data_IF_634990773627
#
_entry.id   IF_634990773627
#
_cell.length_a   1.000
_cell.length_b   1.000
_cell.length_c   1.000
_cell.angle_alpha   90.00
_cell.angle_beta   90.00
_cell.angle_gamma   90.00
#
_symmetry.space_group_name_H-M   'P 1'
#
loop_
_entity.id
_entity.type
_entity.pdbx_description
1 polymer ?
#
# COMPACT_ATOMS: atom_id res chain seq x y z
N UNK A 1 42.10 -31.91 -1.52
CA UNK A 1 41.37 -32.79 -0.85
C UNK A 1 40.84 -32.97 0.47
N UNK A 2 39.84 -32.07 1.07
CA UNK A 2 39.40 -32.63 2.10
C UNK A 2 37.81 -32.64 2.21
N UNK A 3 37.11 -32.85 1.60
CA UNK A 3 35.63 -33.56 0.82
C UNK A 3 35.34 -34.24 2.18
N UNK A 4 36.16 -34.79 2.88
CA UNK A 4 35.91 -36.45 3.54
C UNK A 4 35.41 -35.98 5.04
N UNK A 5 34.70 -35.39 5.47
CA UNK A 5 34.91 -35.46 7.06
C UNK A 5 33.67 -34.22 7.64
N UNK A 6 32.48 -33.95 6.89
CA UNK A 6 31.19 -33.96 7.73
C UNK A 6 30.48 -34.74 7.65
N UNK A 7 30.64 -34.59 9.25
CA UNK A 7 29.79 -35.93 9.40
C UNK A 7 28.00 -35.78 9.09
N UNK A 8 26.88 -36.50 8.46
CA UNK A 8 25.57 -36.40 7.57
C UNK A 8 24.48 -35.26 8.70
N UNK A 9 25.21 -35.19 9.91
CA UNK A 9 24.57 -34.49 11.52
C UNK A 9 24.93 -33.24 11.00
N UNK A 10 26.14 -32.59 10.71
CA UNK A 10 26.52 -31.81 10.34
C UNK A 10 26.36 -30.92 9.03
N UNK A 11 26.05 -31.78 7.83
CA UNK A 11 25.41 -31.18 6.94
C UNK A 11 23.84 -31.29 7.13
N UNK A 12 23.30 -32.17 7.66
CA UNK A 12 21.85 -32.09 8.26
C UNK A 12 21.56 -30.18 9.15
N UNK A 13 22.62 -30.15 10.30
CA UNK A 13 22.55 -28.90 10.69
C UNK A 13 22.97 -27.60 10.22
N UNK A 14 23.44 -27.20 8.67
CA UNK A 14 23.96 -26.62 8.33
C UNK A 14 23.12 -26.09 7.10
N UNK A 15 22.19 -27.72 6.68
CA UNK A 15 21.45 -27.33 5.62
C UNK A 15 20.15 -26.42 6.21
N UNK A 16 19.42 -26.68 7.55
CA UNK A 16 18.93 -25.87 8.16
C UNK A 16 19.00 -24.70 8.77
N UNK A 17 20.45 -24.12 8.78
CA UNK A 17 20.42 -23.21 8.91
C UNK A 17 20.51 -22.29 7.66
N UNK A 18 20.90 -22.82 6.66
CA UNK A 18 20.69 -22.24 5.07
C UNK A 18 19.20 -21.70 4.73
N UNK A 19 18.47 -22.76 4.96
CA UNK A 19 17.31 -23.07 4.87
C UNK A 19 16.35 -22.08 5.60
N UNK A 20 16.76 -21.65 6.88
CA UNK A 20 16.51 -20.56 7.82
C UNK A 20 16.73 -19.21 7.53
N UNK A 21 18.04 -18.82 6.95
CA UNK A 21 18.91 -17.87 6.29
C UNK A 21 17.98 -17.03 4.71
N UNK A 22 18.12 -18.49 4.27
CA UNK A 22 17.04 -18.13 2.87
C UNK A 22 15.71 -17.76 3.27
N UNK A 23 14.66 -18.17 4.28
CA UNK A 23 13.90 -17.97 4.52
C UNK A 23 14.00 -16.27 5.41
N UNK A 24 14.23 -16.24 5.82
CA UNK A 24 14.80 -14.53 6.46
C UNK A 24 14.64 -13.39 5.78
N UNK A 25 15.87 -13.50 4.73
CA UNK A 25 16.20 -12.97 3.63
C UNK A 25 14.75 -12.60 2.55
N UNK A 26 14.48 -13.97 2.68
CA UNK A 26 13.03 -13.72 1.69
C UNK A 26 12.11 -13.01 2.02
N UNK A 27 11.42 -13.03 3.61
CA UNK A 27 10.83 -12.13 4.40
C UNK A 27 11.54 -10.58 4.24
N UNK A 28 12.92 -10.31 4.27
CA UNK A 28 13.58 -8.80 4.72
C UNK A 28 13.25 -8.57 3.09
N UNK A 29 13.42 -9.02 2.03
CA UNK A 29 13.31 -8.39 0.56
C UNK A 29 11.60 -8.11 0.80
N UNK A 30 10.66 -9.03 0.41
CA UNK A 30 9.44 -9.11 0.05
C UNK A 30 9.21 -7.74 1.57
N UNK A 31 9.24 -7.58 2.54
CA UNK A 31 9.02 -6.48 3.60
C UNK A 31 9.62 -5.02 3.10
N UNK A 32 10.75 -5.00 2.41
CA UNK A 32 11.42 -3.58 1.86
C UNK A 32 11.20 -3.45 0.77
N UNK A 33 10.29 -4.38 -0.11
CA UNK A 33 9.64 -4.16 -1.25
C UNK A 33 8.45 -3.53 -1.11
N UNK A 34 7.41 -3.89 -0.03
CA UNK A 34 6.45 -3.82 0.44
C UNK A 34 6.27 -2.18 1.40
N UNK A 35 7.35 -1.99 1.99
CA UNK A 35 8.19 -0.88 2.42
C UNK A 35 7.85 0.35 1.20
N UNK A 36 8.80 0.37 0.42
CA UNK A 36 9.19 0.84 -0.81
C UNK A 36 7.19 1.34 -1.39
N UNK A 37 6.76 0.24 -1.86
CA UNK A 37 5.64 0.55 -2.58
C UNK A 37 4.51 1.80 -1.51
N UNK A 38 4.81 0.76 -0.11
CA UNK A 38 3.42 2.19 0.35
C UNK A 38 3.76 3.58 0.41
N UNK A 39 5.77 3.90 0.61
CA UNK A 39 5.69 5.30 0.56
C UNK A 39 6.16 6.17 -0.78
N UNK A 40 6.25 5.45 -1.49
CA UNK A 40 5.99 5.53 -3.04
C UNK A 40 4.84 6.21 -3.08
N UNK A 41 3.47 5.25 -2.81
CA UNK A 41 2.07 6.02 -2.87
C UNK A 41 1.55 6.98 -2.25
N UNK A 42 2.19 6.96 -0.37
CA UNK A 42 2.20 8.30 0.53
C UNK A 42 2.98 9.35 -0.09
N UNK A 43 3.60 8.74 -0.88
CA UNK A 43 4.67 10.34 -1.45
C UNK A 43 3.55 10.96 -2.47
N UNK A 44 3.06 10.02 -3.33
CA UNK A 44 2.18 10.54 -4.60
C UNK A 44 1.43 11.42 -4.33
N UNK A 45 0.79 10.67 -3.03
CA UNK A 45 -0.74 11.31 -2.11
C UNK A 45 -0.73 12.58 -1.58
N UNK A 46 0.52 13.26 -0.76
CA UNK A 46 1.20 14.03 -0.59
C UNK A 46 1.62 15.04 -1.56
N UNK A 47 2.00 14.77 -2.85
CA UNK A 47 2.25 15.66 -3.79
C UNK A 47 0.59 16.06 -4.87
N UNK A 48 0.26 15.18 -4.75
CA UNK A 48 -1.48 15.38 -5.55
C UNK A 48 -2.18 16.41 -4.40
N UNK A 49 -1.91 15.85 -3.00
CA UNK A 49 -3.33 17.10 -2.36
C UNK A 49 -2.51 18.60 -2.58
N UNK A 50 -1.36 18.84 -2.65
CA UNK A 50 -0.56 19.88 -2.19
C UNK A 50 -0.86 20.61 -4.28
N UNK A 51 -1.17 19.78 -5.09
CA UNK A 51 -1.17 19.86 -6.65
C UNK A 51 -2.77 20.61 -6.27
N UNK A 52 -3.46 19.67 -5.78
CA UNK A 52 -5.05 20.15 -5.56
C UNK A 52 -5.24 21.82 -4.69
N UNK A 53 -4.65 21.73 -3.74
CA UNK A 53 -4.46 22.95 -3.00
C UNK A 53 -4.26 24.54 -4.15
N UNK A 54 -3.25 23.97 -4.89
CA UNK A 54 -2.62 25.13 -5.52
C UNK A 54 -3.97 25.47 -7.13
N UNK A 55 -4.16 24.61 -7.55
CA UNK A 55 -5.37 24.60 -8.44
C UNK A 55 -6.46 25.17 -7.63
N UNK A 56 -7.03 25.11 -6.63
CA UNK A 56 -8.09 25.76 -5.94
C UNK A 56 -7.81 27.21 -5.73
N UNK A 57 -6.82 27.36 -5.15
CA UNK A 57 -5.85 28.61 -4.82
C UNK A 57 -6.25 29.65 -6.37
N UNK A 58 -5.38 28.81 -7.32
CA UNK A 58 -5.99 29.70 -8.66
C UNK A 58 -6.95 29.90 -9.35
N UNK A 59 -7.72 28.75 -9.23
CA UNK A 59 -9.41 28.72 -9.58
C UNK A 59 -10.30 30.00 -8.76
N UNK A 60 -10.23 30.20 -7.53
CA UNK A 60 -10.58 31.07 -6.85
C UNK A 60 -10.09 32.60 -7.41
N UNK A 61 -8.69 32.92 -7.69
CA UNK A 61 -8.09 33.69 -8.22
C UNK A 61 -8.87 34.03 -9.29
N UNK A 62 -9.25 33.03 -10.42
CA UNK A 62 -9.98 33.79 -11.46
C UNK A 62 -11.24 33.06 -11.98
N UNK A 63 -11.27 33.17 -10.44
CA UNK A 63 -12.66 33.12 -10.42
C UNK A 63 -13.85 31.71 -10.77
N UNK A 64 -12.98 31.06 -11.02
CA UNK A 64 -13.73 29.62 -11.74
C UNK A 64 -13.65 28.72 -10.69
N UNK A 65 -14.80 27.81 -10.82
CA UNK A 65 -15.79 26.92 -9.97
C UNK A 65 -15.46 25.55 -10.22
N UNK A 66 -15.10 25.03 -11.31
CA UNK A 66 -14.50 23.75 -12.01
C UNK A 66 -13.37 23.77 -12.99
N UNK A 67 -12.74 22.57 -12.90
CA UNK A 67 -11.42 22.58 -12.96
C UNK A 67 -11.94 21.96 -14.30
N UNK A 68 -11.27 20.90 -15.11
CA UNK A 68 -11.18 20.21 -16.03
C UNK A 68 -9.94 19.39 -16.63
N UNK A 69 -9.87 17.99 -16.41
CA UNK A 69 -8.70 17.68 -17.42
C UNK A 69 -8.88 17.90 -18.55
N UNK A 70 -7.73 18.09 -18.93
CA UNK A 70 -7.45 18.32 -20.21
C UNK A 70 -7.53 17.22 -22.11
N UNK A 71 -7.25 15.65 -21.05
CA UNK A 71 -7.75 14.98 -22.10
C UNK A 71 -9.49 14.57 -22.33
N UNK A 72 -10.33 15.59 -21.53
CA UNK A 72 -11.69 15.27 -21.44
C UNK A 72 -12.51 16.34 -22.86
N UNK A 73 -11.15 17.08 -22.54
CA UNK A 73 -11.40 18.24 -23.58
C UNK A 73 -11.29 17.91 -25.23
N UNK A 74 -12.28 18.09 -26.05
CA UNK A 74 -11.93 18.01 -27.38
C UNK A 74 -11.29 19.68 -28.09
N UNK A 75 -11.83 20.32 -27.62
CA UNK A 75 -11.20 22.21 -27.87
C UNK A 75 -11.06 23.10 -26.65
N UNK A 76 -10.41 23.97 -26.47
CA UNK A 76 -10.57 24.60 -25.42
C UNK A 76 -9.43 25.97 -25.35
N UNK A 77 -9.59 26.97 -25.15
CA UNK A 77 -8.62 27.45 -25.44
C UNK A 77 -7.76 27.73 -24.34
N UNK A 78 -6.29 27.62 -25.07
CA UNK A 78 -4.90 28.15 -24.05
C UNK A 78 -4.54 28.78 -23.23
N UNK A 79 -5.64 29.89 -23.14
CA UNK A 79 -5.30 30.63 -21.97
C UNK A 79 -6.11 30.57 -20.66
N UNK A 80 -7.08 29.31 -20.87
CA UNK A 80 -7.45 28.65 -19.93
C UNK A 80 -6.69 27.18 -19.31
N UNK A 81 -5.63 27.10 -19.77
CA UNK A 81 -4.62 26.25 -19.23
C UNK A 81 -4.15 27.00 -18.36
N UNK A 82 -4.12 26.15 -16.75
CA UNK A 82 -3.15 26.33 -15.76
C UNK A 82 -2.26 25.26 -15.31
N UNK A 83 -1.85 24.46 -16.15
CA UNK A 83 -0.99 23.52 -15.93
C UNK A 83 0.36 24.02 -15.21
N UNK A 84 0.75 25.53 -16.73
CA UNK A 84 2.27 25.96 -16.49
C UNK A 84 2.13 26.69 -14.77
N UNK A 85 1.35 27.53 -14.40
CA UNK A 85 1.33 27.87 -13.05
C UNK A 85 1.04 27.00 -12.08
N UNK A 86 0.72 25.84 -12.20
CA UNK A 86 0.25 25.08 -11.44
C UNK A 86 1.67 24.33 -10.87
N UNK A 87 2.32 23.98 -12.04
CA UNK A 87 3.90 23.39 -12.11
C UNK A 87 5.08 24.34 -11.39
N UNK A 88 4.88 25.45 -11.69
CA UNK A 88 5.47 26.89 -10.86
C UNK A 88 5.51 27.19 -9.74
N UNK A 89 4.58 27.30 -9.38
CA UNK A 89 3.35 27.20 -7.76
C UNK A 89 4.25 25.83 -6.61
N UNK A 90 3.90 24.76 -7.40
CA UNK A 90 4.03 23.52 -6.95
C UNK A 90 5.57 23.37 -6.75
N UNK A 91 6.49 23.51 -7.42
CA UNK A 91 8.00 23.72 -7.35
C UNK A 91 8.79 24.83 -6.86
N UNK A 92 7.95 25.75 -6.22
CA UNK A 92 7.52 26.65 -4.93
C UNK A 92 7.89 26.36 -4.14
N UNK A 93 6.79 25.63 -3.59
CA UNK A 93 6.24 25.44 -2.21
C UNK A 93 6.29 23.88 -2.03
N UNK A 94 7.16 22.65 -2.52
CA UNK A 94 7.24 21.81 -2.53
C UNK A 94 8.43 21.33 -3.23
N UNK A 95 9.84 22.02 -3.19
CA UNK A 95 11.17 21.71 -3.75
C UNK A 95 11.59 20.56 -3.14
N UNK A 96 11.66 20.07 -2.11
CA UNK A 96 11.46 19.04 -1.62
C UNK A 96 10.61 17.92 -0.85
N UNK A 97 10.56 16.83 -1.09
CA UNK A 97 9.60 15.89 -0.44
C UNK A 97 10.03 14.80 0.26
N UNK A 98 10.16 15.02 2.03
CA UNK A 98 10.88 13.73 2.56
C UNK A 98 9.84 12.42 2.59
N UNK A 99 10.63 11.15 2.09
CA UNK A 99 9.45 10.02 2.19
C UNK A 99 9.84 9.34 3.01
N UNK A 100 9.00 8.92 3.75
CA UNK A 100 9.03 8.11 5.42
C UNK A 100 9.39 6.72 4.86
N UNK A 101 9.77 5.79 5.03
CA UNK A 101 9.68 4.37 4.39
C UNK A 101 9.46 3.34 6.04
N UNK A 102 8.47 3.26 6.11
CA UNK A 102 7.44 2.77 7.05
C UNK A 102 7.76 0.87 6.69
N UNK A 103 8.73 0.74 8.01
CA UNK A 103 8.85 -0.57 7.81
C UNK A 103 7.57 -1.66 7.70
N UNK A 104 7.51 -2.48 7.26
CA UNK A 104 6.28 -3.10 6.49
C UNK A 104 6.12 -3.90 8.49
N UNK A 105 4.64 -3.84 8.71
CA UNK A 105 4.13 -4.09 10.29
C UNK A 105 4.07 -6.35 9.76
N UNK A 106 5.13 -6.65 10.25
CA UNK A 106 4.67 -8.31 10.04
C UNK A 106 3.33 -8.26 10.09
N UNK A 107 2.38 -9.15 8.75
CA UNK A 107 0.96 -9.82 9.09
C UNK A 107 0.68 -10.28 10.53
N UNK A 108 0.69 -9.41 11.67
CA UNK A 108 0.16 -9.66 13.16
C UNK A 108 -0.72 -9.94 12.92
N UNK A 109 -1.15 -11.67 12.95
CA UNK A 109 -2.30 -12.59 13.04
C UNK A 109 -3.48 -11.35 12.39
N UNK A 110 -3.98 -12.19 11.29
CA UNK A 110 -5.78 -12.67 10.79
C UNK A 110 -6.00 -13.74 12.26
N UNK A 111 -6.17 -13.08 13.65
CA UNK A 111 -6.89 -13.66 14.48
C UNK A 111 -8.59 -13.90 13.66
N UNK A 112 -8.74 -14.72 13.20
CA UNK A 112 -9.93 -15.11 12.78
C UNK A 112 -9.38 -16.83 12.85
N UNK A 113 -9.57 -17.53 14.49
CA UNK A 113 -10.18 -17.92 14.74
C UNK A 113 -10.50 -17.86 15.90
N UNK A 114 -11.87 -18.25 16.05
CA UNK A 114 -12.82 -19.60 16.49
C UNK A 114 -14.08 -19.05 15.63
N UNK A 115 -14.46 -19.87 14.40
CA UNK A 115 -15.35 -20.52 14.12
C UNK A 115 -15.08 -21.97 14.59
N UNK A 116 -15.39 -22.05 16.06
CA UNK A 116 -15.55 -23.44 16.03
C UNK A 116 -16.43 -24.45 15.42
N UNK A 117 -17.31 -25.71 15.02
CA UNK A 117 -17.75 -25.99 14.21
C UNK A 117 -19.20 -25.61 14.96
N UNK A 118 -20.47 -24.51 14.39
CA UNK A 118 -21.98 -24.72 14.96
C UNK A 118 -22.29 -25.77 15.19
N UNK A 119 -22.38 -25.93 16.38
CA UNK A 119 -23.05 -27.73 17.15
C UNK A 119 -24.97 -26.62 16.60
N UNK A 120 -25.34 -27.79 16.10
CA UNK A 120 -27.08 -26.97 15.85
C UNK A 120 -27.95 -26.35 16.96
N UNK A 121 -28.03 -25.23 16.79
CA UNK A 121 -29.24 -24.61 17.74
C UNK A 121 -30.24 -25.25 17.93
N UNK A 122 -30.93 -25.63 18.95
CA UNK A 122 -32.14 -26.21 19.36
C UNK A 122 -32.96 -25.14 18.83
N UNK A 123 -34.20 -25.34 17.36
CA UNK A 123 -34.94 -24.10 17.46
C UNK A 123 -36.02 -24.77 18.25
N UNK A 124 -36.70 -23.41 18.93
CA UNK A 124 -37.26 -23.24 19.61
C UNK A 124 -38.63 -23.72 19.11
N UNK A 125 -39.78 -24.45 19.94
CA UNK A 125 -40.98 -25.39 20.02
C UNK A 125 -41.99 -24.68 19.08
N UNK A 126 -42.38 -25.45 17.81
CA UNK A 126 -43.77 -25.43 17.24
C UNK A 126 -44.47 -26.88 17.35
N UNK A 127 -44.95 -26.53 18.23
CA UNK A 127 -46.06 -27.96 18.09
C UNK A 127 -46.65 -28.56 17.09
N UNK A 128 -46.57 -29.39 16.47
CA UNK A 128 -47.60 -29.88 15.50
C UNK A 128 -48.49 -30.21 15.92
N UNK A 129 -49.96 -29.72 15.24
CA UNK A 129 -51.38 -30.16 16.08
C UNK A 129 -51.51 -30.63 14.52
N UNK A 130 -51.66 -32.51 15.15
CA UNK A 130 -52.87 -32.85 14.36
C UNK A 130 -53.77 -32.80 14.21
N UNK A 131 -54.48 -32.47 12.68
CA UNK A 131 -55.85 -33.34 12.11
C UNK A 131 -55.58 -33.50 10.60
#
# INVERSE_FOLDING_TARGET
RQQASLSPEQLNQKGREFQQKVNDLERNVQGKRQALEKSNGDALQKIQEQMLKIIADIAKQRKANLVFQRTDLVLFDQSFDVTDEVMQKLDEQMPTLTVEFVAPVPPSASTTEPASPAAPNPSPSQKPKKK
#
